data_IF_844267417826
#
_entry.id   IF_844267417826
#
_cell.length_a   1.000
_cell.length_b   1.000
_cell.length_c   1.000
_cell.angle_alpha   90.00
_cell.angle_beta   90.00
_cell.angle_gamma   90.00
#
_symmetry.space_group_name_H-M   'P 1'
#
loop_
_entity.id
_entity.type
_entity.pdbx_description
1 polymer ?
#
# COMPACT_ATOMS: atom_id res chain seq x y z
N UNK A 1 -6.27 13.36 -6.23
CA UNK A 1 -4.79 12.31 -5.63
C UNK A 1 -5.29 11.24 -5.80
N UNK A 2 -4.11 10.60 -5.91
CA UNK A 2 -4.45 8.78 -5.65
C UNK A 2 -3.73 8.27 -4.52
N UNK A 3 -4.14 7.00 -4.22
CA UNK A 3 -3.33 6.38 -2.83
C UNK A 3 -3.47 4.76 -3.23
N UNK A 4 -1.89 4.72 -2.73
CA UNK A 4 -1.98 3.15 -2.57
C UNK A 4 -2.17 2.44 -1.12
N UNK A 5 -2.82 1.34 -1.76
CA UNK A 5 -3.04 0.79 -0.14
C UNK A 5 -2.41 -0.96 -0.42
N UNK A 6 -1.26 -1.30 0.15
CA UNK A 6 -0.96 -2.45 -0.40
C UNK A 6 -0.93 -3.48 1.21
N UNK A 7 -1.81 -4.67 1.18
CA UNK A 7 -1.78 -5.98 2.37
C UNK A 7 -0.68 -7.14 1.87
N UNK A 8 -0.13 -7.05 3.66
CA UNK A 8 1.03 -8.21 3.38
C UNK A 8 1.14 -9.29 4.32
N UNK A 9 1.22 -10.13 4.16
CA UNK A 9 1.08 -10.96 5.74
C UNK A 9 2.32 -11.38 6.15
N UNK A 10 2.54 -10.98 7.63
CA UNK A 10 3.79 -10.11 8.50
C UNK A 10 4.47 -12.48 8.72
N UNK A 11 5.39 -12.38 9.04
CA UNK A 11 5.92 -12.97 9.95
C UNK A 11 5.13 -13.83 11.21
N UNK A 12 4.41 -12.88 11.81
CA UNK A 12 3.46 -13.03 12.45
C UNK A 12 2.15 -13.85 12.22
N UNK A 13 1.86 -14.45 10.85
CA UNK A 13 0.56 -14.78 10.31
C UNK A 13 -0.34 -13.36 9.93
N UNK A 14 -0.69 -12.21 10.71
CA UNK A 14 -1.01 -11.41 10.69
C UNK A 14 -0.97 -10.37 9.30
N UNK A 15 -2.07 -9.11 9.47
CA UNK A 15 -1.96 -8.65 7.81
C UNK A 15 -1.52 -7.33 8.04
N UNK A 16 -0.35 -6.71 7.56
CA UNK A 16 0.25 -5.69 7.51
C UNK A 16 -0.51 -4.53 6.76
N UNK A 17 -0.90 -3.19 6.49
CA UNK A 17 -0.84 -2.13 5.37
C UNK A 17 -0.19 -1.43 5.53
N UNK A 18 0.01 -1.28 4.63
CA UNK A 18 1.17 0.09 3.62
C UNK A 18 0.58 0.85 3.01
N UNK A 19 0.30 2.24 3.19
CA UNK A 19 -0.30 2.96 2.62
C UNK A 19 0.78 4.10 2.33
N UNK A 20 0.87 4.40 0.41
CA UNK A 20 1.03 5.40 0.10
C UNK A 20 0.60 6.62 -0.36
N UNK A 21 0.74 7.67 0.04
CA UNK A 21 -0.18 8.74 -0.58
C UNK A 21 0.58 9.37 -1.94
N UNK A 22 -0.24 10.19 -2.88
CA UNK A 22 0.24 10.96 -3.65
C UNK A 22 1.05 10.32 -4.58
N UNK A 23 0.63 8.89 -4.77
CA UNK A 23 1.37 8.37 -6.27
C UNK A 23 0.45 8.73 -7.59
N UNK A 24 1.48 8.32 -8.45
CA UNK A 24 1.73 8.81 -9.57
C UNK A 24 0.08 8.14 -10.17
N UNK A 25 -0.49 9.26 -10.87
CA UNK A 25 -1.71 8.87 -11.47
C UNK A 25 -1.80 7.79 -13.07
N UNK A 26 -0.85 7.58 -13.00
CA UNK A 26 -0.75 6.20 -14.62
C UNK A 26 -0.05 5.32 -14.01
N UNK A 27 0.06 4.75 -12.69
CA UNK A 27 0.67 3.57 -11.83
C UNK A 27 -0.44 2.52 -12.64
N UNK A 28 0.84 1.59 -12.81
CA UNK A 28 -0.23 0.03 -13.48
C UNK A 28 0.28 -1.26 -12.42
N UNK A 29 -0.96 -1.74 -12.59
CA UNK A 29 -0.89 -3.10 -11.97
C UNK A 29 0.56 -3.40 -11.39
N UNK A 30 1.28 -3.83 -12.97
CA UNK A 30 2.83 -4.60 -12.64
C UNK A 30 3.58 -3.89 -11.78
N UNK A 31 3.88 -2.02 -11.87
CA UNK A 31 4.31 -2.02 -11.24
C UNK A 31 3.87 -1.67 -9.79
N UNK A 32 2.92 -1.71 -9.18
CA UNK A 32 2.41 -2.03 -8.02
C UNK A 32 2.77 -3.81 -7.65
N UNK A 33 2.63 -4.67 -8.52
CA UNK A 33 3.18 -6.02 -8.34
C UNK A 33 4.62 -5.56 -7.77
N UNK A 34 5.59 -5.20 -8.63
CA UNK A 34 6.86 -4.90 -8.29
C UNK A 34 7.25 -4.31 -7.38
N UNK A 35 6.64 -3.54 -7.29
CA UNK A 35 7.01 -2.80 -5.72
C UNK A 35 6.86 -3.41 -4.53
N UNK A 36 5.50 -4.29 -4.42
CA UNK A 36 5.27 -5.47 -3.63
C UNK A 36 6.31 -6.32 -3.53
N UNK A 37 6.72 -7.02 -4.69
CA UNK A 37 7.46 -8.13 -4.40
C UNK A 37 9.32 -7.22 -3.92
N UNK A 38 9.74 -6.21 -4.14
CA UNK A 38 10.74 -5.40 -3.96
C UNK A 38 10.70 -5.10 -2.34
N UNK A 39 9.43 -4.65 -2.10
CA UNK A 39 9.76 -4.66 -0.22
C UNK A 39 9.89 -5.74 0.38
N UNK A 40 9.18 -6.97 -0.05
CA UNK A 40 9.74 -8.36 0.74
C UNK A 40 10.57 -8.29 0.47
N UNK A 41 11.18 -8.37 -0.86
CA UNK A 41 12.43 -8.77 -1.00
C UNK A 41 13.85 -8.05 -0.08
N UNK A 42 13.77 -7.00 -0.22
CA UNK A 42 14.41 -5.97 0.80
C UNK A 42 14.56 -6.49 2.40
N UNK A 43 13.43 -6.85 2.81
CA UNK A 43 13.19 -7.15 4.46
C UNK A 43 13.38 -6.31 5.41
N UNK A 44 13.85 -4.71 5.08
CA UNK A 44 13.72 -3.82 5.92
C UNK A 44 12.22 -2.99 6.84
N UNK A 45 11.39 -3.68 6.31
CA UNK A 45 10.02 -3.24 6.83
C UNK A 45 9.61 -4.05 7.79
N UNK A 46 8.81 -3.76 8.73
CA UNK A 46 8.44 -4.78 10.01
C UNK A 46 7.22 -3.76 10.50
N UNK A 47 6.22 -4.46 10.77
CA UNK A 47 5.17 -3.91 11.85
C UNK A 47 5.29 -4.86 13.09
N UNK A 48 4.48 -4.10 14.05
CA UNK A 48 4.23 -4.74 15.44
C UNK A 48 4.07 -6.28 15.65
N UNK A 49 3.86 -7.09 14.21
CA UNK A 49 3.60 -8.71 14.38
C UNK A 49 5.04 -9.14 13.09
N UNK A 50 6.12 -8.10 13.18
CA UNK A 50 7.15 -8.60 12.21
C UNK A 50 7.35 -8.09 10.96
N UNK A 51 8.25 -8.95 10.14
CA UNK A 51 8.94 -8.62 8.99
C UNK A 51 7.26 -8.90 7.91
N UNK A 52 7.62 -7.98 6.71
CA UNK A 52 6.45 -8.61 5.78
C UNK A 52 6.80 -9.25 4.63
N UNK A 53 6.22 -10.41 4.79
CA UNK A 53 6.70 -11.86 4.23
C UNK A 53 6.05 -12.42 2.72
N UNK A 54 4.80 -12.24 2.51
CA UNK A 54 3.71 -12.29 1.70
C UNK A 54 3.00 -11.46 1.00
N UNK A 55 2.57 -10.83 -0.44
CA UNK A 55 1.78 -10.45 -0.95
C UNK A 55 0.19 -10.74 -0.78
N UNK A 56 -0.73 -10.04 0.08
CA UNK A 56 -2.02 -10.38 0.35
C UNK A 56 -3.14 -9.51 -0.52
N UNK A 57 -2.91 -8.20 -0.73
CA UNK A 57 -3.67 -7.86 -1.84
C UNK A 57 -3.28 -6.00 -2.53
N UNK A 58 -3.35 -5.47 -3.13
CA UNK A 58 -3.27 -3.58 -3.56
C UNK A 58 -4.61 -3.50 -3.47
N UNK A 59 -4.51 -1.75 -3.82
CA UNK A 59 -5.63 -0.77 -4.23
C UNK A 59 -5.28 0.25 -3.85
N UNK A 60 -5.59 0.66 -5.62
CA UNK A 60 -5.16 1.79 -5.99
C UNK A 60 -6.66 2.85 -5.49
N UNK A 61 -6.38 3.87 -4.80
CA UNK A 61 -7.79 4.59 -4.14
C UNK A 61 -7.39 5.98 -4.95
N UNK A 62 -8.75 6.30 -5.53
CA UNK A 62 -9.00 7.80 -6.31
C UNK A 62 -9.51 8.42 -5.06
N UNK A 63 -8.98 9.78 -5.06
CA UNK A 63 -9.50 10.68 -3.96
C UNK A 63 -10.15 12.14 -4.27
N UNK A 64 -11.09 12.43 -4.00
CA UNK A 64 -12.17 13.76 -4.67
C UNK A 64 -12.01 14.42 -3.44
N UNK A 65 -11.92 15.80 -3.48
CA UNK A 65 -11.79 16.74 -2.83
C UNK A 65 -13.37 17.80 -3.05
N UNK A 66 -14.09 17.93 -2.26
CA UNK A 66 -15.34 19.12 -2.42
C UNK A 66 -15.05 19.82 -1.23
N UNK A 67 -14.57 21.36 -1.36
CA UNK A 67 -15.31 22.54 -0.30
C UNK A 67 -16.56 22.19 -0.46
N UNK A 68 -16.77 22.93 0.50
CA UNK A 68 -18.67 22.90 0.86
C UNK A 68 -18.64 24.21 2.16
N UNK A 69 -19.33 24.71 2.10
CA UNK A 69 -19.55 26.04 2.47
C UNK A 69 -20.25 25.63 3.39
N UNK A 70 -19.83 26.56 4.88
CA UNK A 70 -20.80 26.21 6.45
C UNK A 70 -21.68 27.47 6.28
N UNK A 71 -22.53 27.45 6.69
CA UNK A 71 -23.22 28.99 6.74
C UNK A 71 -23.92 28.96 8.33
#
# INVERSE_FOLDING_TARGET
MKKLSMKFVTSGDEVATLTVNEVREDISDAEVNSLMDEIITQDALYSSSGSLKKKKGAKIIDVTETEVEVL
#
